data_IF_635225669756
#
_entry.id   IF_635225669756
#
_cell.length_a   1.000
_cell.length_b   1.000
_cell.length_c   1.000
_cell.angle_alpha   90.00
_cell.angle_beta   90.00
_cell.angle_gamma   90.00
#
_symmetry.space_group_name_H-M   'P 1'
#
loop_
_entity.id
_entity.type
_entity.pdbx_description
1 polymer ?
#
# COMPACT_ATOMS: atom_id res chain seq x y z
N UNK A 1 -16.85 13.82 25.35
CA UNK A 1 -17.33 14.51 24.29
C UNK A 1 -18.55 14.14 23.65
N UNK A 2 -19.84 14.77 23.03
CA UNK A 2 -20.63 14.44 22.62
C UNK A 2 -21.48 15.87 21.39
N UNK A 3 -23.02 15.20 21.21
CA UNK A 3 -23.41 15.97 20.09
C UNK A 3 -24.94 16.27 20.66
N UNK A 4 -25.68 16.98 20.68
CA UNK A 4 -26.75 17.76 21.36
C UNK A 4 -27.76 17.57 20.20
N UNK A 5 -28.57 16.21 19.59
CA UNK A 5 -29.58 16.62 18.76
C UNK A 5 -31.23 15.96 19.71
N UNK A 6 -31.54 17.23 18.91
CA UNK A 6 -32.95 17.46 19.53
C UNK A 6 -33.17 18.03 20.77
N UNK A 7 -33.75 16.86 21.33
CA UNK A 7 -33.19 17.38 23.35
C UNK A 7 -32.93 16.03 24.04
N UNK A 8 -32.07 15.38 22.93
CA UNK A 8 -31.27 14.31 23.77
C UNK A 8 -29.52 14.76 23.14
N UNK A 9 -28.88 13.89 24.28
CA UNK A 9 -27.70 14.58 23.88
C UNK A 9 -27.01 12.81 23.58
N UNK A 10 -26.51 12.65 22.66
CA UNK A 10 -25.43 11.52 22.01
C UNK A 10 -24.05 12.08 22.21
N UNK A 11 -23.68 10.75 23.21
CA UNK A 11 -22.06 10.64 23.69
C UNK A 11 -21.75 10.13 22.17
N UNK A 12 -20.44 10.65 21.68
CA UNK A 12 -19.04 10.15 21.13
C UNK A 12 -17.77 9.71 21.36
N UNK A 13 -17.55 8.39 20.70
CA UNK A 13 -16.43 8.32 21.85
C UNK A 13 -15.62 7.22 20.20
N UNK A 14 -14.30 7.14 20.15
CA UNK A 14 -13.51 6.60 19.44
C UNK A 14 -12.99 5.11 20.08
N UNK A 15 -13.21 3.87 19.40
CA UNK A 15 -13.11 2.43 19.82
C UNK A 15 -11.94 2.12 18.81
N UNK A 16 -10.83 2.38 18.87
CA UNK A 16 -10.01 1.60 17.77
C UNK A 16 -9.73 0.25 17.47
N UNK A 17 -9.56 -0.55 16.60
CA UNK A 17 -10.11 -2.04 17.17
C UNK A 17 -8.75 -2.06 16.98
N UNK A 18 -7.58 -1.84 16.50
CA UNK A 18 -6.22 -2.70 16.52
C UNK A 18 -5.74 -3.47 15.54
N UNK A 19 -4.60 -4.46 15.73
CA UNK A 19 -4.77 -5.36 15.04
C UNK A 19 -4.24 -6.74 16.74
N UNK A 20 -3.94 -8.01 16.20
CA UNK A 20 -3.50 -8.99 16.68
C UNK A 20 -1.63 -9.25 16.55
N UNK A 21 -1.19 -8.69 16.99
CA UNK A 21 0.63 -8.80 16.96
C UNK A 21 1.32 -10.17 16.78
N UNK A 22 0.52 -10.99 17.63
CA UNK A 22 0.69 -12.15 18.06
C UNK A 22 0.80 -13.26 16.97
N UNK A 23 -0.43 -12.89 16.53
CA UNK A 23 -1.19 -13.65 15.32
C UNK A 23 -0.57 -13.28 13.87
N UNK A 24 0.07 -12.31 13.82
CA UNK A 24 0.44 -11.44 13.01
C UNK A 24 1.85 -12.22 12.73
N UNK A 25 2.61 -12.18 13.96
CA UNK A 25 3.72 -12.19 14.29
C UNK A 25 3.91 -14.40 13.42
N UNK A 26 3.29 -14.96 14.16
CA UNK A 26 2.95 -16.21 13.60
C UNK A 26 2.79 -16.75 12.49
N UNK A 27 1.91 -16.24 11.82
CA UNK A 27 1.51 -16.07 10.12
C UNK A 27 2.47 -15.76 9.11
N UNK A 28 3.44 -14.50 9.59
CA UNK A 28 4.95 -13.99 9.12
C UNK A 28 5.61 -14.93 8.70
N UNK A 29 5.87 -15.94 9.94
CA UNK A 29 6.68 -17.22 10.41
C UNK A 29 6.53 -17.94 9.11
N UNK A 30 5.27 -18.40 8.19
CA UNK A 30 4.88 -19.38 7.72
C UNK A 30 5.27 -19.69 6.71
N UNK A 31 5.98 -21.22 6.28
CA UNK A 31 6.91 -21.88 5.17
C UNK A 31 6.57 -20.95 3.74
N UNK A 32 4.94 -20.30 3.69
CA UNK A 32 3.90 -19.94 2.33
C UNK A 32 4.82 -19.00 2.16
N UNK A 33 4.89 -18.12 3.42
CA UNK A 33 4.93 -16.56 3.47
C UNK A 33 6.90 -16.70 2.97
N UNK A 34 7.31 -17.68 3.40
CA UNK A 34 8.95 -17.26 3.19
C UNK A 34 9.27 -17.95 1.68
N UNK A 35 8.38 -18.62 1.47
CA UNK A 35 8.42 -19.18 -0.24
C UNK A 35 8.35 -17.39 -1.44
N UNK A 36 7.05 -17.09 -1.17
CA UNK A 36 6.52 -15.87 -1.55
C UNK A 36 7.78 -14.53 -1.68
N UNK A 37 8.40 -14.53 -0.26
CA UNK A 37 9.47 -13.51 -0.01
C UNK A 37 10.42 -13.89 -1.05
N UNK A 38 11.11 -15.12 -1.06
CA UNK A 38 12.27 -15.98 -2.00
C UNK A 38 11.43 -15.34 -3.60
N UNK A 39 10.45 -15.81 -4.08
CA UNK A 39 10.06 -15.21 -5.25
C UNK A 39 9.79 -14.12 -5.61
N UNK A 40 9.59 -13.31 -4.87
CA UNK A 40 9.24 -11.50 -4.79
C UNK A 40 11.01 -11.20 -5.06
N UNK A 41 11.78 -11.34 -3.97
CA UNK A 41 13.30 -10.69 -3.76
C UNK A 41 13.76 -11.14 -5.28
N UNK A 42 14.06 -12.41 -5.83
CA UNK A 42 14.14 -12.96 -6.70
C UNK A 42 13.73 -12.00 -8.08
N UNK A 43 12.19 -12.08 -8.04
CA UNK A 43 11.96 -10.96 -9.67
C UNK A 43 11.69 -9.33 -9.53
N UNK A 44 12.53 -9.04 -8.21
CA UNK A 44 12.86 -7.16 -7.76
C UNK A 44 14.19 -7.21 -7.44
N UNK A 45 15.15 -8.71 -7.85
CA UNK A 45 16.39 -8.32 -7.51
C UNK A 45 17.17 -6.91 -8.34
N UNK A 46 18.07 -6.42 -7.21
CA UNK A 46 18.94 -5.06 -7.06
C UNK A 46 17.60 -3.87 -7.53
N UNK A 47 16.14 -3.78 -7.33
CA UNK A 47 15.74 -2.97 -7.47
C UNK A 47 15.12 -2.60 -5.98
N UNK A 48 15.14 -1.82 -5.30
CA UNK A 48 14.11 -1.06 -4.37
C UNK A 48 12.79 -1.28 -4.42
N UNK A 49 11.79 -1.80 -3.62
CA UNK A 49 10.59 -2.15 -3.69
C UNK A 49 9.68 -1.68 -2.82
N UNK A 50 8.95 0.02 -3.38
CA UNK A 50 7.93 0.48 -2.65
C UNK A 50 6.68 -0.21 -3.14
N UNK A 51 5.75 -0.33 -1.62
CA UNK A 51 4.89 -1.42 -1.71
C UNK A 51 3.57 -0.22 -1.06
N UNK A 52 2.29 -0.39 -2.12
CA UNK A 52 0.85 -0.08 -1.55
C UNK A 52 0.12 -1.24 -1.33
N UNK A 53 -0.92 -0.77 -0.96
CA UNK A 53 -2.01 -2.06 -0.83
C UNK A 53 -3.21 -1.13 -0.08
N UNK A 54 -4.33 -0.91 -1.19
CA UNK A 54 -5.56 0.12 -0.75
C UNK A 54 -6.94 -0.46 -1.71
N UNK A 55 -7.66 -0.34 -1.18
CA UNK A 55 -9.06 -0.82 -1.78
C UNK A 55 -8.94 0.84 -2.99
N UNK A 56 -9.51 0.49 -4.10
CA UNK A 56 -9.21 1.37 -5.11
C UNK A 56 -11.27 1.92 -5.20
N UNK A 57 -10.54 3.06 -4.25
CA UNK A 57 -11.46 3.57 -4.01
C UNK A 57 -10.77 5.36 -3.58
N UNK A 58 -11.14 6.59 -4.49
CA UNK A 58 -10.81 7.86 -4.38
C UNK A 58 -10.00 8.18 -2.90
N UNK A 59 -10.80 8.17 -1.79
CA UNK A 59 -10.50 8.08 -0.67
C UNK A 59 -9.24 8.07 -0.07
N UNK A 60 -8.84 6.82 -0.69
CA UNK A 60 -7.39 5.78 -0.72
C UNK A 60 -6.18 6.77 -1.19
N UNK A 61 -6.49 7.69 -1.99
CA UNK A 61 -5.18 8.42 -2.53
C UNK A 61 -4.47 7.50 -3.62
N UNK A 62 -5.15 6.65 -4.34
CA UNK A 62 -4.04 5.48 -4.88
C UNK A 62 -3.45 6.73 -6.30
N UNK A 63 -4.66 7.39 -6.72
CA UNK A 63 -4.02 8.79 -8.05
C UNK A 63 -2.87 9.31 -7.05
N UNK A 64 -3.31 9.40 -6.22
CA UNK A 64 -2.02 10.86 -5.74
C UNK A 64 -0.88 10.31 -5.38
N UNK A 65 -0.64 9.24 -4.68
CA UNK A 65 0.31 8.15 -4.84
C UNK A 65 1.26 7.82 -6.48
N UNK A 66 0.08 7.68 -7.00
CA UNK A 66 1.07 7.03 -8.63
C UNK A 66 1.60 8.52 -9.55
N UNK A 67 0.83 9.36 -9.26
CA UNK A 67 1.35 11.35 -9.53
C UNK A 67 2.91 11.79 -8.90
N UNK A 68 2.55 10.61 -7.12
CA UNK A 68 4.17 11.38 -6.74
C UNK A 68 5.05 10.48 -7.12
N UNK A 69 4.58 9.05 -7.26
CA UNK A 69 6.01 8.42 -7.94
C UNK A 69 6.35 8.94 -9.70
N UNK A 70 5.39 9.22 -10.34
CA UNK A 70 5.69 9.53 -11.59
C UNK A 70 6.68 10.54 -11.46
N UNK A 71 6.12 11.74 -10.72
CA UNK A 71 7.07 12.97 -10.39
C UNK A 71 8.49 13.21 -9.79
N UNK A 72 8.24 12.05 -8.48
CA UNK A 72 9.66 11.05 -8.23
C UNK A 72 10.67 10.63 -9.34
N UNK A 73 10.34 9.79 -10.28
CA UNK A 73 11.08 9.47 -11.14
C UNK A 73 11.43 10.49 -12.48
N UNK A 74 10.94 11.66 -12.37
CA UNK A 74 11.01 12.84 -13.45
C UNK A 74 11.89 13.54 -12.94
N UNK A 75 12.13 13.57 -11.69
CA UNK A 75 13.21 14.68 -10.44
C UNK A 75 14.37 13.79 -10.64
N UNK A 76 14.61 12.30 -10.06
CA UNK A 76 15.69 11.66 -9.92
C UNK A 76 15.89 10.56 -10.72
N UNK A 77 16.01 10.62 -12.10
CA UNK A 77 16.39 9.58 -12.96
C UNK A 77 17.17 8.51 -13.06
N UNK A 78 18.16 8.85 -11.86
CA UNK A 78 19.16 7.71 -11.33
C UNK A 78 18.27 6.80 -10.56
N UNK A 79 16.90 6.89 -10.35
CA UNK A 79 16.52 5.68 -9.79
C UNK A 79 15.55 4.73 -10.86
N UNK A 80 15.19 5.40 -11.94
CA UNK A 80 14.81 4.63 -13.03
C UNK A 80 15.81 3.34 -13.41
N UNK A 81 14.94 2.21 -13.57
CA UNK A 81 15.22 1.03 -13.74
C UNK A 81 15.91 0.22 -11.91
N UNK A 82 15.72 1.29 -10.80
CA UNK A 82 16.63 0.76 -9.60
C UNK A 82 15.48 0.77 -8.38
N UNK A 83 14.22 1.30 -8.69
CA UNK A 83 13.11 1.56 -8.05
C UNK A 83 12.21 0.75 -8.31
N UNK A 84 10.63 -0.18 -7.92
CA UNK A 84 9.38 -0.38 -8.19
C UNK A 84 8.56 0.03 -7.58
N UNK A 85 7.52 0.24 -7.82
CA UNK A 85 6.16 0.44 -7.16
C UNK A 85 5.17 -0.82 -7.44
N UNK A 86 5.31 -1.55 -6.29
CA UNK A 86 4.29 -2.82 -6.55
C UNK A 86 2.60 -1.63 -5.95
N UNK A 87 1.85 -1.23 -6.75
CA UNK A 87 0.66 -1.40 -6.21
C UNK A 87 -0.58 -2.28 -5.91
N UNK A 88 -1.13 -2.87 -4.88
CA UNK A 88 -1.82 -4.26 -4.85
C UNK A 88 -3.10 -2.60 -5.00
N UNK A 89 -4.09 -3.03 -6.08
CA UNK A 89 -5.77 -2.22 -6.08
C UNK A 89 -6.92 -3.26 -5.92
N UNK A 90 -7.26 -3.31 -4.42
CA UNK A 90 -8.49 -4.34 -4.56
C UNK A 90 -9.98 -3.94 -4.68
N UNK A 91 -10.48 -3.91 -5.91
CA UNK A 91 -11.86 -4.13 -6.36
C UNK A 91 -12.37 -3.87 -5.40
N UNK A 92 -13.38 -2.64 -5.65
CA UNK A 92 -14.95 -2.60 -5.20
C UNK A 92 -16.03 -2.62 -5.73
N UNK A 93 -17.18 -2.76 -4.95
CA UNK A 93 -18.30 -3.28 -6.02
C UNK A 93 -18.98 -1.96 -6.17
N UNK A 94 -18.56 -0.93 -6.12
CA UNK A 94 -18.98 0.11 -7.44
C UNK A 94 -18.22 0.40 -8.07
N UNK A 95 -18.24 -0.24 -9.40
CA UNK A 95 -17.56 0.48 -10.51
C UNK A 95 -17.48 1.71 -10.67
N UNK A 96 -15.89 2.56 -10.27
CA UNK A 96 -15.74 4.01 -9.99
C UNK A 96 -15.17 4.47 -11.53
N UNK A 97 -15.14 5.43 -11.51
CA UNK A 97 -14.35 6.33 -13.03
C UNK A 97 -13.16 5.97 -12.72
N UNK A 98 -12.59 6.22 -11.18
CA UNK A 98 -10.95 5.98 -11.29
C UNK A 98 -10.45 4.73 -11.01
N UNK A 99 -11.12 3.66 -11.98
CA UNK A 99 -10.38 2.71 -11.95
C UNK A 99 -9.69 2.95 -13.63
N UNK A 100 -10.14 3.40 -13.94
CA UNK A 100 -9.64 3.93 -15.52
C UNK A 100 -8.48 5.26 -15.71
N UNK A 101 -9.03 6.28 -14.81
CA UNK A 101 -7.81 6.86 -14.54
C UNK A 101 -6.72 6.57 -14.02
N UNK A 102 -6.75 5.60 -12.52
CA UNK A 102 -5.68 5.05 -12.36
C UNK A 102 -5.11 4.41 -13.40
N UNK A 103 -5.33 3.19 -14.14
CA UNK A 103 -5.31 2.21 -15.11
C UNK A 103 -4.39 3.02 -16.15
N UNK A 104 -4.55 4.84 -16.60
CA UNK A 104 -4.51 5.24 -17.33
C UNK A 104 -2.95 6.20 -16.90
N UNK A 105 -3.19 6.64 -16.00
CA UNK A 105 -1.55 7.10 -15.34
C UNK A 105 -0.61 6.03 -15.17
N UNK A 106 -1.23 4.75 -14.52
CA UNK A 106 -0.46 3.55 -14.60
C UNK A 106 0.56 3.11 -15.97
N UNK A 107 -0.43 3.39 -17.12
CA UNK A 107 0.18 2.91 -18.49
C UNK A 107 0.93 4.67 -18.72
N UNK A 108 0.78 5.53 -18.84
CA UNK A 108 1.44 6.95 -18.79
C UNK A 108 2.76 6.63 -18.17
N UNK A 109 2.95 6.26 -16.60
CA UNK A 109 4.15 6.14 -16.29
C UNK A 109 5.17 4.94 -17.02
N UNK A 110 4.53 3.91 -17.16
CA UNK A 110 5.05 2.55 -17.97
C UNK A 110 5.54 2.94 -18.74
N UNK A 111 5.32 3.59 -20.22
CA UNK A 111 5.82 3.97 -21.32
C UNK A 111 6.96 4.92 -21.17
N UNK A 112 6.93 5.78 -19.86
CA UNK A 112 7.59 7.18 -20.28
C UNK A 112 9.44 5.82 -20.01
N UNK A 113 9.14 5.49 -18.37
CA UNK A 113 9.67 4.91 -18.03
C UNK A 113 10.54 3.71 -17.78
N UNK A 114 9.67 2.12 -18.78
CA UNK A 114 9.58 1.22 -18.81
C UNK A 114 11.26 0.87 -19.76
N UNK A 115 11.50 0.11 -19.51
CA UNK A 115 12.33 -0.95 -20.78
C UNK A 115 11.99 -2.23 -20.91
N UNK A 116 12.59 -3.11 -21.95
CA UNK A 116 12.28 -4.75 -22.07
C UNK A 116 12.53 -5.57 -20.79
N UNK A 117 13.13 -5.02 -19.50
CA UNK A 117 13.60 -5.70 -18.37
C UNK A 117 13.50 -5.12 -17.37
N UNK A 118 12.31 -3.98 -17.42
CA UNK A 118 11.77 -3.07 -16.18
C UNK A 118 10.74 -2.58 -16.50
N UNK A 119 9.66 -2.62 -15.44
CA UNK A 119 8.57 -1.51 -15.38
C UNK A 119 8.64 -0.89 -13.93
N UNK A 120 8.83 0.19 -13.81
CA UNK A 120 8.31 1.29 -12.89
C UNK A 120 7.15 0.81 -11.91
N UNK A 121 6.08 0.59 -12.75
CA UNK A 121 4.68 0.14 -11.96
C UNK A 121 4.45 -1.25 -11.78
N UNK A 122 4.08 -1.89 -10.81
CA UNK A 122 3.32 -3.13 -11.09
C UNK A 122 2.42 -3.23 -10.43
N UNK A 123 1.31 -2.51 -11.13
CA UNK A 123 -0.02 -2.38 -10.71
C UNK A 123 -1.03 -3.90 -11.03
N UNK A 124 -1.62 -4.40 -9.46
CA UNK A 124 -2.21 -5.10 -9.20
C UNK A 124 -3.58 -4.89 -8.93
N UNK A 125 -4.66 -5.46 -10.21
CA UNK A 125 -6.23 -4.96 -9.74
C UNK A 125 -6.92 -6.11 -9.65
N UNK A 126 -7.31 -6.23 -8.45
CA UNK A 126 -7.71 -7.80 -7.95
C UNK A 126 -8.75 -7.98 -7.08
N UNK A 127 -9.32 -8.79 -7.04
CA UNK A 127 -10.36 -8.85 -5.77
C UNK A 127 -10.21 -9.26 -4.53
N UNK A 128 -8.98 -10.14 -4.41
CA UNK A 128 -7.85 -10.52 -3.35
C UNK A 128 -6.55 -11.10 -3.38
N UNK A 129 -6.00 -10.81 -2.78
CA UNK A 129 -4.51 -11.44 -2.61
C UNK A 129 -4.57 -12.25 -1.28
N UNK A 130 -3.95 -13.50 -1.22
CA UNK A 130 -3.44 -14.31 -0.07
C UNK A 130 -3.20 -14.02 0.79
N UNK A 131 -3.38 -14.05 2.04
CA UNK A 131 -2.85 -13.39 3.21
C UNK A 131 -0.67 -13.68 3.36
N UNK A 132 -0.89 -14.89 2.82
CA UNK A 132 0.31 -14.97 2.71
C UNK A 132 1.18 -14.40 1.52
N UNK A 133 0.65 -14.10 0.28
CA UNK A 133 1.63 -13.13 -0.44
C UNK A 133 1.57 -11.57 0.16
N UNK A 134 0.09 -11.33 0.96
CA UNK A 134 0.00 -9.96 1.50
C UNK A 134 1.32 -9.92 2.34
N UNK A 135 1.50 -10.85 3.02
CA UNK A 135 2.68 -10.69 4.16
C UNK A 135 4.27 -10.74 3.31
N UNK A 136 4.31 -11.22 2.82
CA UNK A 136 5.59 -11.76 1.75
C UNK A 136 5.85 -10.09 1.22
N UNK A 137 4.70 -9.30 0.46
CA UNK A 137 4.96 -7.71 0.19
C UNK A 137 5.52 -7.32 1.04
N UNK A 138 4.97 -7.43 2.05
CA UNK A 138 4.99 -6.08 3.57
C UNK A 138 6.61 -6.42 4.25
N UNK A 139 6.90 -7.87 4.14
CA UNK A 139 7.97 -8.09 4.73
C UNK A 139 9.47 -7.51 4.02
N UNK A 140 9.27 -7.99 2.73
CA UNK A 140 10.21 -7.35 1.62
C UNK A 140 10.08 -6.29 1.06
N UNK A 141 9.06 -5.66 1.74
CA UNK A 141 9.13 -3.89 0.96
C UNK A 141 10.70 -3.33 1.25
N UNK A 142 11.12 -2.11 0.69
CA UNK A 142 11.80 -1.45 1.12
C UNK A 142 11.29 -0.02 1.61
N UNK A 143 9.96 0.36 1.42
CA UNK A 143 9.47 1.06 1.67
C UNK A 143 7.74 0.55 1.83
N UNK A 144 6.98 0.87 2.75
CA UNK A 144 5.37 1.59 2.18
C UNK A 144 5.29 3.00 2.28
N UNK A 145 3.82 3.10 1.27
CA UNK A 145 3.39 4.39 1.16
C UNK A 145 1.61 4.14 1.18
N UNK A 146 1.29 4.80 2.33
CA UNK A 146 -0.60 4.66 2.54
C UNK A 146 -0.88 6.39 2.24
N UNK A 147 -1.38 6.68 1.26
CA UNK A 147 -1.61 8.07 0.68
C UNK A 147 -3.16 7.97 0.97
N UNK A 148 -4.05 7.39 1.86
CA UNK A 148 -5.62 7.77 2.29
C UNK A 148 -5.86 9.34 2.80
N UNK A 149 -6.82 10.05 1.99
CA UNK A 149 -7.11 11.53 2.24
C UNK A 149 -7.51 11.60 3.26
N UNK A 150 -8.59 10.60 3.70
CA UNK A 150 -9.14 10.78 4.81
C UNK A 150 -9.04 8.92 5.45
N UNK A 151 -9.41 8.71 6.92
CA UNK A 151 -9.13 7.00 7.15
C UNK A 151 -9.28 7.38 8.71
N UNK A 152 -10.17 6.70 9.20
CA UNK A 152 -10.14 6.42 10.58
C UNK A 152 -9.50 5.92 11.41
N UNK A 153 -8.60 4.42 10.46
CA UNK A 153 -7.56 4.02 11.56
C UNK A 153 -7.46 2.80 10.33
N UNK A 154 -6.07 3.03 10.02
CA UNK A 154 -5.31 2.40 8.70
C UNK A 154 -4.42 1.19 9.29
N UNK A 155 -5.20 0.04 9.52
CA UNK A 155 -4.77 -1.18 9.73
C UNK A 155 -3.50 -1.93 9.06
N UNK A 156 -3.13 -1.57 7.14
CA UNK A 156 -2.30 -2.13 7.02
C UNK A 156 -1.17 -1.61 7.21
N UNK A 157 -1.07 -0.32 7.75
CA UNK A 157 0.51 0.63 8.32
C UNK A 157 0.55 -0.31 9.73
N UNK A 158 -0.11 -0.62 10.53
CA UNK A 158 0.15 -1.05 12.05
C UNK A 158 0.75 -2.45 11.51
N UNK A 159 -0.15 -3.23 10.46
CA UNK A 159 0.44 -4.86 10.16
C UNK A 159 2.02 -4.77 9.07
N UNK A 160 2.49 -3.51 8.37
CA UNK A 160 3.82 -3.30 8.35
C UNK A 160 4.50 -2.52 8.87
N UNK A 161 4.32 -2.22 10.15
CA UNK A 161 5.50 -1.94 10.77
C UNK A 161 5.70 -3.17 12.01
N UNK A 162 4.60 -4.38 12.10
CA UNK A 162 5.04 -5.69 12.44
C UNK A 162 5.50 -6.34 11.72
N UNK A 163 5.31 -6.28 10.29
CA UNK A 163 6.41 -7.41 9.15
C UNK A 163 7.74 -6.98 9.03
N UNK A 164 8.04 -5.24 9.54
CA UNK A 164 9.30 -5.04 9.29
C UNK A 164 10.34 -4.64 10.99
N UNK A 165 9.37 -5.05 11.83
CA UNK A 165 10.36 -5.55 13.01
C UNK A 165 12.18 -5.73 13.40
N UNK A 166 12.28 -6.45 12.00
CA UNK A 166 13.52 -6.84 11.86
C UNK A 166 14.19 -5.66 10.86
N UNK A 167 13.86 -5.11 10.00
CA UNK A 167 14.22 -4.67 8.78
C UNK A 167 14.07 -3.14 8.86
N UNK A 168 13.29 -2.40 9.98
CA UNK A 168 12.79 -1.04 10.26
C UNK A 168 12.64 -0.48 9.14
N UNK A 169 12.22 -0.56 7.78
CA UNK A 169 12.44 -0.33 6.62
C UNK A 169 11.06 1.48 7.09
N UNK A 170 11.18 2.20 5.69
CA UNK A 170 10.39 3.58 6.58
C UNK A 170 8.94 2.86 5.97
N UNK A 171 8.22 4.01 6.57
CA UNK A 171 6.66 3.86 6.47
C UNK A 171 6.29 5.15 6.06
N UNK A 172 5.38 5.73 5.02
CA UNK A 172 5.12 6.87 4.76
C UNK A 172 3.69 7.13 4.59
N UNK A 173 3.58 7.86 5.21
CA UNK A 173 1.84 7.87 5.25
C UNK A 173 1.72 9.69 5.19
N UNK A 174 0.21 9.49 4.60
CA UNK A 174 -0.31 10.81 4.54
C UNK A 174 -0.92 10.87 6.31
N UNK A 175 -0.94 12.86 6.34
CA UNK A 175 -1.44 13.44 8.13
C UNK A 175 -2.69 12.45 8.29
N UNK A 176 -3.75 12.22 7.51
CA UNK A 176 -5.20 11.46 7.87
C UNK A 176 -4.96 10.15 7.63
N UNK A 177 -4.30 9.26 7.51
CA UNK A 177 -4.08 7.57 7.38
C UNK A 177 -4.81 7.59 9.03
N UNK A 178 -4.73 8.11 9.99
CA UNK A 178 -5.45 7.84 11.57
C UNK A 178 -4.86 6.32 12.26
N UNK A 179 -3.43 6.17 11.65
CA UNK A 179 -2.42 5.53 12.11
C UNK A 179 -1.72 6.25 13.62
N UNK A 180 -1.99 7.20 14.54
CA UNK A 180 -1.50 7.25 15.54
C UNK A 180 -1.45 6.83 16.71
#
# INVERSE_FOLDING_TARGET
>A
RGIVLQRSFVTVAPFPIGIDVRVLNQRRQHPDVREWVAKLKERFAGMRVIVGRDKLDWIKGVREKLLAFELFLDQHPEWVGRVVLVQVALATVQENHEVGDVSDIVSRINRKHSSLTYQPVVFLHVNEITFSQYLALLTMADAFVATSLREGMNLTSHEYVIAQEERKRPLILSEFTGAY
#
